data_IF_536556015093
#
_entry.id   IF_536556015093
#
_cell.length_a   1.000
_cell.length_b   1.000
_cell.length_c   1.000
_cell.angle_alpha   90.00
_cell.angle_beta   90.00
_cell.angle_gamma   90.00
#
_symmetry.space_group_name_H-M   'P 1'
#
loop_
_entity.id
_entity.type
_entity.pdbx_description
1 polymer ?
#
# COMPACT_ATOMS: atom_id res chain seq x y z
N UNK A 1 -11.55 -3.01 -22.18
CA UNK A 1 -11.25 -3.10 -20.38
C UNK A 1 -9.88 -2.14 -20.12
N UNK A 2 -10.43 -0.80 -19.37
CA UNK A 2 -9.82 0.30 -19.21
C UNK A 2 -8.62 -0.67 -17.96
N UNK A 3 -7.76 0.01 -18.12
CA UNK A 3 -7.06 -0.24 -16.72
C UNK A 3 -6.48 0.94 -16.16
N UNK A 4 -6.91 0.78 -14.56
CA UNK A 4 -6.84 2.04 -13.74
C UNK A 4 -5.70 2.22 -13.64
N UNK A 5 -5.04 3.42 -13.85
CA UNK A 5 -3.83 4.25 -13.68
C UNK A 5 -3.84 4.91 -12.03
N UNK A 6 -3.04 4.33 -11.65
CA UNK A 6 -2.95 5.61 -9.93
C UNK A 6 -1.39 5.97 -10.12
N UNK A 7 -1.52 7.49 -9.38
CA UNK A 7 -0.18 8.17 -9.34
C UNK A 7 0.73 7.27 -8.16
N UNK A 8 2.09 7.89 -8.07
CA UNK A 8 2.57 7.18 -7.13
C UNK A 8 1.85 7.55 -5.27
N UNK A 9 1.60 8.72 -5.05
CA UNK A 9 0.80 8.83 -3.91
C UNK A 9 -0.48 8.37 -3.86
N UNK A 10 -1.37 7.90 -4.83
CA UNK A 10 -2.14 7.27 -4.38
C UNK A 10 -1.92 5.76 -4.48
N UNK A 11 -1.10 5.29 -4.75
CA UNK A 11 -0.81 3.61 -4.47
C UNK A 11 -0.01 3.81 -3.11
N UNK A 12 0.75 4.60 -2.57
CA UNK A 12 1.32 4.62 -1.68
C UNK A 12 -0.05 5.07 -0.66
N UNK A 13 -1.03 5.63 -0.70
CA UNK A 13 -2.24 5.71 0.30
C UNK A 13 -3.04 4.67 0.17
N UNK A 14 -3.70 3.66 -1.52
CA UNK A 14 -4.26 2.78 -0.83
C UNK A 14 -3.87 1.31 -0.10
N UNK A 15 -1.89 1.40 -0.33
CA UNK A 15 -1.49 0.41 0.61
C UNK A 15 -1.31 0.73 1.73
N UNK A 16 -1.40 2.17 1.98
CA UNK A 16 -1.33 2.14 3.60
C UNK A 16 -2.67 2.15 4.29
N UNK A 17 -4.11 2.15 3.54
CA UNK A 17 -5.38 1.98 3.48
C UNK A 17 -5.46 0.34 4.02
N UNK A 18 -4.80 -0.09 3.29
CA UNK A 18 -4.69 -2.17 3.48
C UNK A 18 -3.80 -2.43 4.59
N UNK A 19 -2.93 -1.39 4.92
CA UNK A 19 -2.10 -2.00 6.04
C UNK A 19 -2.29 -1.76 7.55
N UNK A 20 -3.42 -0.50 7.20
CA UNK A 20 -3.96 -0.34 8.40
C UNK A 20 -5.29 -1.45 8.48
N UNK A 21 -6.51 -1.60 7.64
CA UNK A 21 -7.00 -2.69 7.65
C UNK A 21 -6.67 -3.44 8.11
N UNK A 22 -5.56 -3.98 8.01
CA UNK A 22 -5.44 -5.59 8.14
C UNK A 22 -4.42 -5.52 9.62
N UNK A 23 -3.89 -4.39 9.80
CA UNK A 23 -3.54 -4.23 11.44
C UNK A 23 -4.72 -4.26 12.37
N UNK A 24 -5.97 -3.49 11.79
CA UNK A 24 -6.78 -3.40 12.77
C UNK A 24 -7.80 -5.05 13.00
N UNK A 25 -8.00 -5.38 11.83
CA UNK A 25 -8.65 -6.85 12.14
C UNK A 25 -7.88 -8.00 12.53
N UNK A 26 -6.41 -7.82 12.79
CA UNK A 26 -5.74 -9.10 12.75
C UNK A 26 -5.93 -8.65 14.52
N UNK A 27 -5.73 -7.85 14.84
CA UNK A 27 -5.84 -7.45 16.58
C UNK A 27 -7.41 -8.08 16.92
N UNK A 28 -8.42 -8.52 16.41
CA UNK A 28 -9.24 -8.50 16.90
C UNK A 28 -9.96 -10.16 16.07
N UNK A 29 -8.68 -11.13 16.29
CA UNK A 29 -8.86 -12.46 15.22
C UNK A 29 -10.14 -13.24 16.53
N UNK A 30 -10.14 -12.81 17.76
CA UNK A 30 -11.29 -13.53 18.15
C UNK A 30 -12.02 -12.99 17.63
N UNK A 31 -12.98 -12.04 17.42
CA UNK A 31 -14.32 -11.27 17.16
C UNK A 31 -14.28 -10.68 15.30
N UNK A 32 -15.03 -11.29 14.67
CA UNK A 32 -15.07 -10.86 13.40
C UNK A 32 -15.08 -9.88 12.78
N UNK A 33 -15.39 -9.15 13.84
CA UNK A 33 -15.46 -7.26 13.36
C UNK A 33 -14.70 -6.93 12.80
N UNK A 34 -15.23 -6.37 11.48
CA UNK A 34 -14.72 -5.69 10.52
C UNK A 34 -14.83 -3.96 10.91
N UNK A 35 -13.78 -3.64 11.41
CA UNK A 35 -13.90 -2.09 11.76
C UNK A 35 -13.82 -1.17 10.74
N UNK A 36 -14.60 -0.32 10.23
CA UNK A 36 -14.19 0.41 9.09
C UNK A 36 -13.48 1.92 9.85
N UNK A 37 -12.60 2.44 8.92
CA UNK A 37 -12.19 3.79 9.50
C UNK A 37 -13.03 4.87 8.90
N UNK A 38 -12.89 6.15 9.76
CA UNK A 38 -13.45 7.84 9.12
C UNK A 38 -11.97 7.70 8.70
N UNK A 39 -11.97 8.86 7.24
CA UNK A 39 -11.55 9.39 6.61
C UNK A 39 -10.34 10.26 7.22
N UNK A 40 -11.03 11.01 8.31
CA UNK A 40 -10.37 11.95 9.17
C UNK A 40 -9.40 10.99 10.12
N UNK A 41 -9.47 9.87 10.44
CA UNK A 41 -8.55 9.13 10.95
C UNK A 41 -7.13 8.53 10.41
N UNK A 42 -7.88 7.77 8.93
CA UNK A 42 -6.51 7.70 8.37
C UNK A 42 -6.04 8.60 7.99
N UNK A 43 -6.53 9.98 7.15
CA UNK A 43 -5.61 10.70 6.82
C UNK A 43 -4.65 11.59 7.98
N UNK A 44 -5.15 11.47 9.56
CA UNK A 44 -4.25 11.96 10.45
C UNK A 44 -3.23 10.91 10.83
N UNK A 45 -3.59 9.41 10.80
CA UNK A 45 -2.36 8.35 10.80
C UNK A 45 -1.43 8.25 9.73
N UNK A 46 -2.19 8.96 8.09
CA UNK A 46 -1.21 9.32 7.30
C UNK A 46 0.06 10.19 8.23
N UNK A 47 -0.59 11.36 7.63
CA UNK A 47 0.35 12.58 8.08
C UNK A 47 1.04 12.14 9.43
N UNK A 48 0.64 11.63 10.63
CA UNK A 48 1.83 10.90 11.79
C UNK A 48 2.55 10.47 11.39
N UNK A 49 2.78 9.37 9.93
CA UNK A 49 3.24 8.61 9.94
C UNK A 49 4.75 9.33 9.38
N UNK A 50 4.83 10.59 8.48
CA UNK A 50 5.58 11.22 7.77
C UNK A 50 6.26 10.65 7.10
N UNK A 51 5.81 9.54 6.15
CA UNK A 51 6.04 8.92 4.91
C UNK A 51 5.54 9.46 3.71
N UNK A 52 4.45 10.03 3.77
CA UNK A 52 3.66 10.53 2.54
C UNK A 52 3.81 11.71 2.77
N UNK A 53 4.53 12.51 2.09
CA UNK A 53 5.34 14.16 2.56
C UNK A 53 4.02 14.66 1.49
N UNK A 54 2.94 15.20 2.30
CA UNK A 54 1.80 15.62 0.91
C UNK A 54 1.31 16.31 2.42
N UNK A 55 0.67 17.74 1.97
CA UNK A 55 -0.38 18.39 2.76
C UNK A 55 -1.74 17.63 2.83
N UNK A 56 -2.49 17.94 3.95
CA UNK A 56 -3.83 17.32 4.11
C UNK A 56 -4.70 17.15 3.24
N UNK A 57 -4.49 18.62 2.44
CA UNK A 57 -5.78 18.68 1.67
C UNK A 57 -5.39 17.79 0.40
N UNK A 58 -4.25 17.65 0.35
CA UNK A 58 -3.48 16.85 -0.91
C UNK A 58 -3.93 15.14 -1.00
N UNK A 59 -3.58 15.15 0.55
CA UNK A 59 -3.89 13.85 1.03
C UNK A 59 -5.73 13.40 0.73
N UNK A 60 -6.31 14.04 0.96
CA UNK A 60 -8.03 14.34 1.24
C UNK A 60 -8.20 13.98 -0.77
N UNK A 61 -7.69 14.77 -1.80
CA UNK A 61 -7.89 14.90 -2.78
C UNK A 61 -7.61 13.50 -3.51
N UNK A 62 -6.62 12.91 -2.95
CA UNK A 62 -5.99 11.67 -3.25
C UNK A 62 -6.80 10.31 -3.16
N UNK A 63 -7.86 10.73 -1.83
CA UNK A 63 -8.75 9.81 -1.43
C UNK A 63 -9.80 9.94 -2.38
N UNK A 64 -10.33 11.33 -2.82
CA UNK A 64 -11.31 11.27 -4.25
C UNK A 64 -10.99 10.61 -4.80
N UNK A 65 -10.03 10.85 -5.50
CA UNK A 65 -9.32 10.27 -6.66
C UNK A 65 -9.63 8.23 -6.54
N UNK A 66 -9.19 8.18 -5.73
CA UNK A 66 -9.52 6.48 -5.29
C UNK A 66 -11.00 6.06 -5.43
N UNK A 67 -11.83 7.33 -4.69
CA UNK A 67 -13.33 6.91 -5.39
C UNK A 67 -13.42 6.91 -5.96
N UNK A 68 -13.14 7.94 -6.61
CA UNK A 68 -13.80 8.30 -8.31
C UNK A 68 -13.41 7.01 -9.48
N UNK A 69 -12.14 6.50 -8.88
CA UNK A 69 -11.27 4.93 -9.62
C UNK A 69 -12.51 3.91 -9.05
N UNK A 70 -12.92 4.41 -8.16
CA UNK A 70 -13.74 3.21 -7.06
C UNK A 70 -13.16 1.70 -7.19
N UNK A 71 -11.94 2.56 -6.61
CA UNK A 71 -11.16 1.34 -5.49
C UNK A 71 -11.75 1.53 -3.76
N UNK A 72 -12.08 2.63 -3.76
CA UNK A 72 -12.78 2.68 -2.32
C UNK A 72 -13.37 3.48 -2.14
N UNK A 73 -14.80 3.10 -1.22
CA UNK A 73 -15.97 3.84 -1.45
C UNK A 73 -16.19 4.16 0.12
N UNK A 74 -16.94 5.50 -0.01
CA UNK A 74 -16.99 6.41 1.17
C UNK A 74 -18.64 5.98 1.93
N UNK A 75 -19.27 5.35 2.82
CA UNK A 75 -20.63 5.39 3.38
C UNK A 75 -20.21 5.34 4.97
N UNK A 76 -20.99 6.53 4.77
CA UNK A 76 -21.59 7.00 6.88
C UNK A 76 -20.25 7.49 6.96
N UNK A 77 -19.10 8.45 6.16
CA UNK A 77 -18.33 8.40 7.01
C UNK A 77 -17.00 7.77 7.24
N UNK A 78 -17.10 6.47 6.24
CA UNK A 78 -16.15 5.83 6.87
C UNK A 78 -15.86 4.60 5.35
N UNK A 79 -14.05 4.56 5.51
CA UNK A 79 -13.85 3.92 4.18
C UNK A 79 -13.97 2.82 4.27
N UNK A 80 -14.85 1.81 3.15
CA UNK A 80 -14.55 0.50 2.55
C UNK A 80 -13.73 0.24 1.70
N UNK A 81 -12.80 -0.52 1.33
CA UNK A 81 -12.36 -1.26 -0.04
C UNK A 81 -13.60 -1.87 -0.57
N UNK A 82 -13.36 -1.46 -2.50
CA UNK A 82 -14.10 -2.29 -3.11
C UNK A 82 -13.46 -3.65 -3.46
N UNK A 83 -14.22 -4.71 -4.27
CA UNK A 83 -13.55 -5.71 -4.69
C UNK A 83 -12.04 -5.12 -5.85
N UNK A 84 -12.97 -4.25 -6.86
CA UNK A 84 -11.44 -3.92 -7.32
C UNK A 84 -10.34 -3.12 -6.57
N UNK A 85 -10.57 -2.60 -5.38
CA UNK A 85 -9.41 -2.10 -4.91
C UNK A 85 -8.68 -3.02 -4.11
N UNK A 86 -9.48 -4.11 -3.74
CA UNK A 86 -8.66 -5.33 -3.46
C UNK A 86 -7.47 -6.13 -4.18
N UNK A 87 -8.22 -6.04 -5.39
CA UNK A 87 -7.59 -6.91 -6.84
C UNK A 87 -6.21 -5.76 -6.42
N UNK A 88 -6.59 -4.64 -6.59
CA UNK A 88 -5.07 -3.37 -6.52
C UNK A 88 -4.27 -3.58 -5.91
N UNK A 89 -4.49 -4.05 -4.29
CA UNK A 89 -3.99 -4.07 -3.23
C UNK A 89 -3.03 -5.03 -3.55
N UNK A 90 -3.47 -6.32 -4.15
CA UNK A 90 -2.77 -7.62 -4.35
C UNK A 90 -1.56 -7.47 -5.25
N UNK A 91 -1.99 -6.82 -6.41
CA UNK A 91 -1.28 -6.25 -7.83
C UNK A 91 -0.05 -5.88 -6.36
N UNK A 92 -0.42 -4.47 -6.14
CA UNK A 92 0.34 -3.75 -5.13
C UNK A 92 1.68 -4.46 -4.57
N UNK A 93 0.87 -5.16 -3.65
CA UNK A 93 1.75 -6.73 -2.69
C UNK A 93 2.88 -7.31 -3.55
N UNK A 94 2.22 -7.93 -4.77
CA UNK A 94 2.78 -8.89 -5.57
C UNK A 94 4.44 -7.81 -6.08
N UNK A 95 3.84 -6.94 -6.67
CA UNK A 95 5.19 -5.80 -6.90
C UNK A 95 6.23 -5.75 -5.61
N UNK A 96 5.10 -4.91 -4.57
CA UNK A 96 6.40 -5.52 -3.70
C UNK A 96 7.01 -6.62 -3.32
N UNK A 97 6.97 -7.74 -3.37
CA UNK A 97 7.61 -8.76 -3.14
C UNK A 97 8.43 -9.23 -4.08
N UNK A 98 8.41 -8.91 -5.35
CA UNK A 98 9.26 -8.89 -6.54
C UNK A 98 10.60 -8.37 -6.05
N UNK A 99 10.34 -7.20 -5.92
CA UNK A 99 11.64 -5.98 -5.51
C UNK A 99 12.18 -6.76 -4.48
N UNK A 100 11.72 -7.22 -3.40
CA UNK A 100 12.26 -7.70 -1.75
C UNK A 100 13.08 -9.19 -2.19
N UNK A 101 12.10 -9.66 -3.22
CA UNK A 101 12.62 -10.87 -3.73
C UNK A 101 14.17 -10.62 -4.32
N UNK A 102 14.18 -9.80 -5.13
CA UNK A 102 15.29 -9.35 -6.06
C UNK A 102 16.18 -9.05 -4.97
N UNK A 103 16.28 -8.58 -4.39
CA UNK A 103 16.87 -7.64 -3.09
C UNK A 103 17.58 -8.39 -2.15
N UNK A 104 17.28 -9.15 -1.63
CA UNK A 104 17.31 -10.74 -1.54
C UNK A 104 18.44 -11.36 -1.65
N UNK A 105 17.86 -11.36 -2.85
CA UNK A 105 18.11 -12.68 -3.68
C UNK A 105 19.88 -12.24 -4.32
N UNK A 106 19.87 -10.61 -4.25
CA UNK A 106 21.32 -10.39 -4.60
C UNK A 106 22.41 -9.88 -3.68
N UNK A 107 21.88 -10.33 -2.25
CA UNK A 107 22.43 -9.67 -1.28
C UNK A 107 23.11 -11.14 -1.11
N UNK A 108 22.88 -12.38 -1.28
CA UNK A 108 23.31 -13.41 -1.02
C UNK A 108 24.47 -13.72 -1.99
N UNK A 109 24.76 -12.97 -3.39
CA UNK A 109 25.55 -12.68 -4.25
C UNK A 109 26.78 -12.52 -3.88
N UNK A 110 27.21 -12.00 -2.90
CA UNK A 110 28.38 -11.31 -1.75
C UNK A 110 28.85 -13.35 -1.72
N UNK A 111 28.29 -14.01 -0.65
CA UNK A 111 28.97 -15.06 -0.60
C UNK A 111 29.35 -16.06 -1.36
N UNK A 112 28.82 -15.81 -2.91
CA UNK A 112 29.61 -16.38 -3.54
C UNK A 112 30.05 -15.80 -4.71
N UNK A 113 30.47 -14.80 -4.92
CA UNK A 113 31.41 -13.38 -6.02
C UNK A 113 32.56 -14.30 -5.95
N UNK A 114 33.12 -15.52 -5.43
CA UNK A 114 34.58 -16.31 -5.69
C UNK A 114 34.45 -16.85 -7.15
N UNK A 115 32.78 -17.10 -7.12
CA UNK A 115 32.80 -18.06 -7.97
C UNK A 115 32.36 -17.74 -9.40
N UNK A 116 31.91 -15.82 -9.26
CA UNK A 116 31.73 -15.66 -10.46
C UNK A 116 32.95 -15.16 -11.71
N UNK A 117 32.24 -15.19 -12.57
CA UNK A 117 33.94 -14.84 -13.27
C UNK A 117 33.34 -13.32 -13.64
N UNK A 118 32.53 -12.53 -12.67
CA UNK A 118 32.20 -11.24 -13.19
C UNK A 118 33.69 -10.03 -12.27
N UNK A 119 34.37 -9.79 -13.05
CA UNK A 119 35.24 -8.53 -12.39
C UNK A 119 34.56 -7.62 -11.58
N UNK A 120 34.54 -7.49 -10.62
CA UNK A 120 34.09 -6.03 -9.78
C UNK A 120 35.30 -5.41 -9.24
N UNK A 121 35.15 -4.55 -9.57
CA UNK A 121 36.46 -3.26 -9.83
C UNK A 121 35.43 -2.88 -8.19
N UNK A 122 36.67 -2.65 -7.17
CA UNK A 122 36.32 -2.57 -5.91
C UNK A 122 37.36 -0.54 -5.74
#
# INVERSE_FOLDING_TARGET
MKLTKLTKTERLILFSFSQFYSSINQQLVTKPLRLETSKITFIELILQSKIITKQERALYKNLESLEDKRLIEYDNRMIKFTDSGLKMVQKIDREINQFVDIKDYFKEIKKTKRKLQTVINN
#
